data_IF_737858089341
#
_entry.id   IF_737858089341
#
_cell.length_a   1.000
_cell.length_b   1.000
_cell.length_c   1.000
_cell.angle_alpha   90.00
_cell.angle_beta   90.00
_cell.angle_gamma   90.00
#
_symmetry.space_group_name_H-M   'P 1'
#
loop_
_entity.id
_entity.type
_entity.pdbx_description
1 polymer ?
#
# COMPACT_ATOMS: atom_id res chain seq x y z
N UNK A 1 25.68 2.84 2.15
CA UNK A 1 24.35 2.98 1.79
C UNK A 1 23.76 4.08 2.76
N UNK A 2 23.17 4.68 2.02
CA UNK A 2 22.63 5.43 3.03
C UNK A 2 21.16 5.00 3.44
N UNK A 3 20.73 4.96 5.16
CA UNK A 3 20.18 4.60 5.78
C UNK A 3 18.82 5.46 5.70
N UNK A 4 17.39 4.74 6.27
CA UNK A 4 16.35 6.11 5.41
C UNK A 4 16.81 7.03 7.00
N UNK A 5 16.50 6.49 8.11
CA UNK A 5 16.71 7.26 9.49
C UNK A 5 17.96 8.10 9.11
N UNK A 6 19.00 7.93 8.76
CA UNK A 6 20.36 8.60 8.46
C UNK A 6 19.42 9.98 7.29
N UNK A 7 18.58 9.60 6.11
CA UNK A 7 18.36 10.66 5.27
C UNK A 7 17.22 11.51 6.36
N UNK A 8 16.32 11.03 6.79
CA UNK A 8 15.72 12.10 7.46
C UNK A 8 16.15 12.98 8.67
N UNK A 9 17.74 12.60 9.36
CA UNK A 9 18.03 13.17 9.98
C UNK A 9 18.69 14.60 9.38
N UNK A 10 18.74 14.13 8.06
CA UNK A 10 20.07 15.71 7.25
C UNK A 10 18.34 16.99 7.17
N UNK A 11 16.80 17.08 7.37
CA UNK A 11 16.04 17.44 7.88
C UNK A 11 15.64 17.76 9.21
N UNK A 12 16.40 19.05 9.42
CA UNK A 12 16.22 19.75 10.75
C UNK A 12 14.54 20.24 11.11
N UNK A 13 14.25 20.59 9.87
CA UNK A 13 12.75 21.15 10.48
C UNK A 13 11.69 19.86 10.31
N UNK A 14 11.86 18.36 10.50
CA UNK A 14 10.80 17.19 11.25
C UNK A 14 11.87 17.12 12.19
N UNK A 15 10.05 17.45 12.95
CA UNK A 15 10.48 16.73 14.48
C UNK A 15 10.17 14.98 14.84
N UNK A 16 9.83 14.73 15.62
CA UNK A 16 9.83 13.27 16.17
C UNK A 16 8.23 12.86 15.43
N UNK A 17 6.98 13.28 15.34
CA UNK A 17 6.18 13.14 14.98
C UNK A 17 5.95 12.96 13.48
N UNK A 18 7.08 13.82 12.79
CA UNK A 18 6.74 13.82 11.40
C UNK A 18 7.61 12.81 10.97
N UNK A 19 8.55 12.14 11.41
CA UNK A 19 9.45 10.85 11.57
C UNK A 19 9.03 9.72 11.31
N UNK A 20 8.40 9.49 12.55
CA UNK A 20 7.79 8.66 13.18
C UNK A 20 6.33 8.38 12.29
N UNK A 21 5.52 9.57 11.62
CA UNK A 21 4.45 9.66 10.34
C UNK A 21 4.79 9.02 9.51
N UNK A 22 6.25 9.47 8.67
CA UNK A 22 6.87 9.23 7.50
C UNK A 22 7.47 7.07 7.80
N UNK A 23 7.73 6.24 9.42
CA UNK A 23 7.92 5.47 9.71
C UNK A 23 6.94 4.56 9.25
N UNK A 24 5.81 5.04 9.72
CA UNK A 24 4.74 4.23 9.73
C UNK A 24 4.46 4.17 8.07
N UNK A 25 4.16 4.94 7.52
CA UNK A 25 3.99 5.12 5.92
C UNK A 25 4.92 4.20 5.13
N UNK A 26 6.37 3.84 5.36
CA UNK A 26 6.72 3.09 5.11
C UNK A 26 6.60 1.68 5.51
N UNK A 27 6.28 1.35 6.91
CA UNK A 27 5.42 0.15 7.31
C UNK A 27 4.67 -0.29 6.63
N UNK A 28 4.07 0.44 6.37
CA UNK A 28 2.31 -0.22 5.57
C UNK A 28 2.48 -0.10 3.79
N UNK A 29 2.60 0.90 3.33
CA UNK A 29 3.15 0.93 2.08
C UNK A 29 2.81 -0.21 0.83
N UNK A 30 3.44 -1.26 1.39
CA UNK A 30 3.32 -2.51 0.54
C UNK A 30 2.43 -2.96 0.11
N UNK A 31 1.38 -2.64 0.46
CA UNK A 31 0.11 -2.99 0.16
C UNK A 31 -0.79 -2.04 -0.98
N UNK A 32 -0.28 -1.07 -1.01
CA UNK A 32 -0.13 0.15 -2.25
C UNK A 32 0.33 -0.57 -3.19
N UNK A 33 1.55 -0.74 -2.83
CA UNK A 33 2.75 -1.59 -4.32
C UNK A 33 1.99 -2.13 -4.62
N UNK A 34 1.55 -3.57 -4.21
CA UNK A 34 0.97 -4.85 -4.44
C UNK A 34 -0.40 -4.65 -5.28
N UNK A 35 -1.38 -3.97 -4.62
CA UNK A 35 -2.49 -3.73 -4.82
C UNK A 35 -2.11 -2.62 -6.36
N UNK A 36 -1.52 -2.18 -6.65
CA UNK A 36 -1.32 -1.02 -7.69
C UNK A 36 -0.26 -1.94 -8.91
N UNK A 37 0.13 -2.70 -8.31
CA UNK A 37 1.04 -3.07 -9.58
C UNK A 37 2.54 -2.45 -10.24
N UNK A 38 2.85 -1.66 -8.82
CA UNK A 38 3.85 -0.78 -8.89
C UNK A 38 4.76 -0.48 -8.45
N UNK A 39 5.77 -0.21 -8.31
CA UNK A 39 7.37 0.73 -7.78
C UNK A 39 6.54 1.53 -6.89
N UNK A 40 7.14 2.08 -5.63
CA UNK A 40 6.87 3.20 -4.98
C UNK A 40 8.53 3.32 -4.55
N UNK A 41 8.62 5.23 -4.49
CA UNK A 41 9.64 5.25 -4.30
C UNK A 41 9.50 6.78 -2.89
N UNK A 42 9.92 6.31 -2.06
CA UNK A 42 9.60 7.83 -0.31
C UNK A 42 10.73 9.14 -1.38
N UNK A 43 10.53 10.36 -1.77
CA UNK A 43 11.46 11.27 -2.05
C UNK A 43 11.03 12.50 -0.97
N UNK A 44 12.32 12.53 -0.25
CA UNK A 44 12.31 13.80 0.27
C UNK A 44 13.07 14.56 0.02
N UNK A 45 13.56 16.04 0.37
CA UNK A 45 14.09 16.91 0.16
C UNK A 45 15.57 16.73 1.41
N UNK A 46 16.44 16.98 0.75
CA UNK A 46 17.58 17.18 1.62
C UNK A 46 17.94 18.20 2.37
N UNK A 47 19.11 18.20 2.35
CA UNK A 47 19.41 19.89 3.22
C UNK A 47 19.89 20.54 2.24
N UNK A 48 20.35 20.47 1.18
CA UNK A 48 20.40 21.19 0.38
C UNK A 48 19.64 21.44 -1.05
N UNK A 49 18.19 20.97 -0.52
CA UNK A 49 16.92 21.09 -1.01
C UNK A 49 17.10 20.09 -2.19
N UNK A 50 17.90 19.54 -2.55
CA UNK A 50 17.34 18.17 -3.53
C UNK A 50 16.60 16.80 -3.18
N UNK A 51 15.94 16.85 -4.15
CA UNK A 51 14.92 15.32 -3.73
C UNK A 51 16.08 13.91 -4.04
N UNK A 52 16.07 13.27 -2.81
CA UNK A 52 16.67 12.31 -2.57
C UNK A 52 15.66 10.82 -2.30
N UNK A 53 15.92 9.93 -3.01
CA UNK A 53 15.37 8.56 -2.52
C UNK A 53 15.81 8.12 -1.31
N UNK A 54 14.51 8.36 -0.45
CA UNK A 54 14.33 7.91 1.38
C UNK A 54 14.16 6.78 1.03
N UNK A 55 13.49 5.94 0.70
CA UNK A 55 12.91 4.48 0.82
C UNK A 55 12.15 3.68 -0.64
N UNK A 56 12.59 3.19 -1.08
CA UNK A 56 11.92 2.14 -2.03
C UNK A 56 11.03 0.26 -1.61
N UNK A 57 9.60 0.86 -2.19
CA UNK A 57 8.97 -0.42 -2.42
C UNK A 57 8.85 -1.09 -3.17
N UNK A 58 8.84 -2.72 -3.21
CA UNK A 58 8.96 -3.23 -4.67
C UNK A 58 7.76 -4.25 -4.48
N UNK A 59 6.50 -3.90 -5.57
CA UNK A 59 5.58 -4.97 -5.74
C UNK A 59 6.06 -6.44 -5.55
N UNK A 60 4.82 -7.28 -4.19
CA UNK A 60 5.36 -8.76 -4.66
C UNK A 60 4.70 -9.30 -5.46
N UNK A 61 3.58 -8.87 -6.38
CA UNK A 61 2.45 -9.28 -7.25
C UNK A 61 2.77 -8.67 -8.80
N UNK A 62 3.75 -8.09 -9.00
CA UNK A 62 4.64 -8.16 -10.20
C UNK A 62 5.93 -8.34 -10.35
N UNK A 63 7.00 -7.82 -11.78
CA UNK A 63 8.13 -8.10 -11.81
C UNK A 63 8.61 -6.28 -11.43
N UNK A 64 9.27 -6.32 -10.32
CA UNK A 64 10.01 -4.80 -10.48
C UNK A 64 10.83 -3.96 -11.31
N UNK A 65 9.86 -2.93 -11.77
CA UNK A 65 10.83 -1.95 -12.21
C UNK A 65 12.35 -1.87 -12.36
N UNK A 66 12.87 -1.57 -10.83
CA UNK A 66 14.29 -1.46 -10.47
C UNK A 66 14.51 -2.35 -9.64
N UNK A 67 15.22 -2.95 -10.04
CA UNK A 67 16.19 -4.38 -9.58
C UNK A 67 17.02 -4.09 -8.48
N UNK A 68 17.98 -2.87 -8.96
CA UNK A 68 18.57 -2.49 -8.17
C UNK A 68 18.57 -1.31 -7.56
N UNK A 69 19.19 -1.26 -5.80
CA UNK A 69 18.60 -0.37 -5.20
C UNK A 69 19.00 1.21 -5.36
N UNK A 70 17.69 1.66 -5.08
CA UNK A 70 18.25 3.51 -5.32
C UNK A 70 18.16 4.27 -4.54
N UNK A 71 17.78 4.05 -2.82
CA UNK A 71 17.93 4.59 -2.24
C UNK A 71 19.17 5.37 -1.86
N UNK A 72 19.04 6.81 -1.66
CA UNK A 72 19.95 7.73 -1.16
C UNK A 72 20.42 8.09 -2.78
N UNK A 73 19.66 7.70 -4.41
CA UNK A 73 19.85 8.38 -4.88
C UNK A 73 19.69 9.93 -5.51
N UNK A 74 20.32 11.03 -5.99
CA UNK A 74 19.32 12.26 -6.02
C UNK A 74 18.71 11.94 -7.18
N UNK A 75 17.17 12.50 -7.39
CA UNK A 75 16.57 12.59 -8.38
C UNK A 75 17.63 13.41 -9.52
N UNK A 76 17.20 13.43 -11.11
CA UNK A 76 17.60 14.06 -11.76
C UNK A 76 16.85 15.16 -12.29
N UNK A 77 17.97 16.86 -12.87
CA UNK A 77 17.37 17.64 -12.40
C UNK A 77 16.00 18.03 -13.53
N UNK A 78 16.17 17.47 -14.22
CA UNK A 78 14.97 17.43 -15.12
C UNK A 78 13.51 17.19 -14.86
N UNK A 79 13.79 17.02 -13.52
CA UNK A 79 12.42 16.26 -12.49
C UNK A 79 11.97 17.21 -11.84
N UNK A 80 13.03 17.91 -11.09
CA UNK A 80 13.22 19.54 -10.22
C UNK A 80 11.35 20.17 -10.47
N UNK A 81 11.29 20.64 -11.09
CA UNK A 81 10.26 20.98 -11.83
C UNK A 81 8.75 20.42 -11.30
N UNK A 82 8.59 19.18 -11.54
CA UNK A 82 7.61 18.37 -11.76
C UNK A 82 7.50 18.19 -10.32
N UNK A 83 8.54 17.34 -9.65
CA UNK A 83 8.50 17.38 -8.18
C UNK A 83 8.35 18.44 -7.47
N UNK A 84 8.44 20.00 -7.43
CA UNK A 84 7.92 20.69 -7.06
C UNK A 84 6.95 21.11 -7.22
N UNK A 85 6.15 21.03 -8.29
CA UNK A 85 4.25 21.43 -8.36
C UNK A 85 3.72 19.85 -7.80
N UNK A 86 4.11 18.73 -8.02
CA UNK A 86 3.85 17.88 -6.78
C UNK A 86 4.00 18.25 -5.28
N UNK A 87 4.76 18.81 -4.75
CA UNK A 87 5.20 19.41 -3.64
C UNK A 87 3.82 20.20 -2.94
N UNK A 88 3.58 20.98 -3.72
CA UNK A 88 2.96 22.29 -3.63
C UNK A 88 1.46 21.70 -3.80
N UNK A 89 1.33 20.27 -4.59
CA UNK A 89 0.16 20.00 -4.62
C UNK A 89 -0.89 19.78 -3.49
N UNK A 90 -2.03 19.51 -3.14
CA UNK A 90 -2.73 19.23 -2.13
C UNK A 90 -3.64 17.43 -2.91
N UNK A 91 -3.95 17.24 -3.25
CA UNK A 91 -4.09 15.98 -4.40
C UNK A 91 -2.92 15.37 -4.88
N UNK A 92 -3.06 13.73 -5.68
CA UNK A 92 -2.43 13.16 -6.11
C UNK A 92 -2.15 13.78 -7.29
N UNK A 93 -0.90 13.80 -7.52
CA UNK A 93 -0.33 14.78 -8.94
C UNK A 93 0.10 13.56 -10.26
N UNK A 94 -0.46 13.67 -11.26
CA UNK A 94 0.10 12.46 -12.13
C UNK A 94 1.28 13.12 -13.71
N UNK A 95 1.98 12.79 -13.69
CA UNK A 95 3.13 13.02 -14.87
C UNK A 95 2.34 12.92 -16.13
N UNK A 96 2.41 13.74 -16.99
CA UNK A 96 1.95 14.02 -18.48
C UNK A 96 3.40 13.42 -19.16
N UNK A 97 4.31 13.63 -18.70
CA UNK A 97 5.66 13.05 -19.04
C UNK A 97 5.79 11.48 -18.85
N UNK A 98 6.07 10.52 -19.86
CA UNK A 98 6.35 9.41 -19.73
C UNK A 98 8.24 9.08 -19.62
N UNK A 99 8.52 7.82 -18.65
CA UNK A 99 10.14 8.19 -18.62
C UNK A 99 10.37 7.00 -18.77
N UNK A 100 11.44 6.52 -19.06
CA UNK A 100 12.05 5.08 -19.60
C UNK A 100 13.09 4.71 -18.21
N UNK A 101 12.45 3.68 -17.34
CA UNK A 101 13.20 2.85 -16.34
C UNK A 101 13.53 1.67 -16.84
N UNK A 102 14.71 1.48 -17.25
CA UNK A 102 15.88 0.28 -17.82
C UNK A 102 15.10 -0.05 -19.05
N UNK A 103 14.64 -0.89 -19.49
CA UNK A 103 13.26 -1.17 -20.58
C UNK A 103 12.25 -0.96 -20.80
N UNK A 104 11.43 -0.38 -19.83
CA UNK A 104 10.06 -0.04 -19.60
C UNK A 104 9.84 1.29 -19.90
N UNK A 105 8.55 1.77 -20.46
CA UNK A 105 7.99 2.65 -20.22
C UNK A 105 7.17 3.33 -19.36
N UNK A 106 6.91 4.11 -18.22
CA UNK A 106 6.99 4.30 -17.10
C UNK A 106 6.29 5.58 -17.06
N UNK A 107 5.18 5.87 -16.10
CA UNK A 107 4.16 6.73 -16.00
C UNK A 107 4.06 7.24 -14.50
N UNK A 108 4.79 8.05 -14.16
CA UNK A 108 4.45 8.40 -12.25
C UNK A 108 3.50 9.18 -12.17
N UNK A 109 3.14 8.54 -11.08
CA UNK A 109 2.51 9.27 -10.20
C UNK A 109 2.39 9.75 -8.79
N UNK A 110 2.46 11.48 -8.64
CA UNK A 110 2.57 11.31 -7.19
C UNK A 110 2.01 11.80 -6.19
N UNK A 111 2.01 11.51 -4.93
CA UNK A 111 1.43 11.77 -3.61
C UNK A 111 1.97 12.09 -2.74
N UNK A 112 1.90 13.85 -2.40
CA UNK A 112 2.38 14.51 -1.26
C UNK A 112 2.16 13.92 0.01
N UNK A 113 3.28 13.78 0.37
CA UNK A 113 2.68 12.81 2.17
C UNK A 113 2.55 14.25 3.16
N UNK A 114 1.27 14.36 3.24
CA UNK A 114 1.09 15.55 4.66
C UNK A 114 0.54 14.92 5.97
N UNK A 115 1.24 15.74 7.29
CA UNK A 115 1.39 15.66 8.26
C UNK A 115 1.33 16.69 9.01
N UNK A 116 0.50 17.08 9.75
CA UNK A 116 0.08 17.89 10.71
C UNK A 116 -0.05 19.60 9.96
N UNK A 117 -0.45 19.71 8.85
CA UNK A 117 -0.21 20.71 7.81
C UNK A 117 1.21 20.84 6.96
N UNK A 118 2.05 19.88 7.30
CA UNK A 118 3.19 20.18 6.57
C UNK A 118 3.45 19.01 5.33
N UNK A 119 4.03 19.42 4.43
CA UNK A 119 4.64 18.23 3.51
C UNK A 119 5.65 17.85 3.96
N UNK A 120 5.93 16.71 3.84
CA UNK A 120 7.49 15.94 4.42
C UNK A 120 8.24 15.25 3.04
N UNK A 121 6.81 14.75 2.02
CA UNK A 121 8.02 14.52 0.98
C UNK A 121 7.01 14.15 -0.31
N UNK A 122 7.20 13.03 -0.84
CA UNK A 122 6.47 12.55 -2.22
C UNK A 122 6.60 11.02 -2.35
N UNK A 123 5.56 10.32 -2.17
CA UNK A 123 5.43 9.22 -2.82
C UNK A 123 5.39 8.76 -4.16
N UNK A 124 6.41 8.31 -4.88
CA UNK A 124 5.98 7.99 -6.06
C UNK A 124 5.81 6.64 -6.60
N UNK A 125 4.48 6.91 -7.92
CA UNK A 125 4.12 5.39 -7.91
C UNK A 125 4.41 5.01 -9.44
N UNK A 126 5.76 4.33 -9.84
CA UNK A 126 6.11 4.21 -11.12
C UNK A 126 5.40 2.91 -11.81
N UNK A 127 4.50 3.35 -12.70
CA UNK A 127 3.46 2.11 -13.20
C UNK A 127 4.32 1.92 -14.51
N UNK A 128 4.41 0.21 -14.89
CA UNK A 128 4.72 0.20 -16.20
C UNK A 128 3.36 0.56 -17.16
N UNK A 129 3.45 1.16 -18.35
CA UNK A 129 3.01 1.07 -19.04
C UNK A 129 2.36 0.19 -19.98
N UNK A 130 3.11 -0.78 -20.16
CA UNK A 130 3.29 -2.02 -20.80
C UNK A 130 2.09 -3.30 -20.09
N UNK A 131 2.34 -3.16 -18.10
CA UNK A 131 1.08 -3.99 -17.62
C UNK A 131 -0.03 -3.43 -17.90
N UNK A 132 -0.45 -2.46 -18.44
CA UNK A 132 -1.72 -1.83 -17.68
C UNK A 132 -2.97 -2.30 -18.50
N UNK A 133 -2.69 -3.40 -19.83
CA UNK A 133 -3.26 -3.90 -20.47
C UNK A 133 -3.76 -5.55 -20.15
N UNK A 134 -3.63 -5.88 -18.51
CA UNK A 134 -4.43 -6.80 -17.85
C UNK A 134 -6.22 -6.40 -17.76
N UNK A 135 -7.04 -6.88 -18.13
CA UNK A 135 -8.42 -6.84 -18.02
C UNK A 135 -9.18 -7.51 -17.08
N UNK A 136 -8.39 -8.09 -16.16
CA UNK A 136 -9.10 -9.12 -15.39
C UNK A 136 -9.75 -8.38 -14.13
N UNK A 137 -10.90 -8.94 -13.67
CA UNK A 137 -11.48 -8.56 -12.37
C UNK A 137 -11.11 -8.04 -11.15
N UNK A 138 -9.78 -9.05 -10.74
CA UNK A 138 -9.19 -9.46 -9.69
C UNK A 138 -8.29 -7.65 -9.74
N UNK A 139 -7.32 -7.65 -11.21
CA UNK A 139 -6.78 -6.71 -11.18
C UNK A 139 -7.55 -5.07 -11.38
N UNK A 140 -8.33 -5.09 -11.76
CA UNK A 140 -9.58 -3.88 -11.98
C UNK A 140 -9.94 -3.52 -10.32
N UNK A 141 -10.10 -4.36 -9.56
CA UNK A 141 -10.64 -3.98 -8.09
C UNK A 141 -9.19 -3.63 -7.39
N UNK A 142 -7.94 -4.55 -8.18
CA UNK A 142 -6.74 -4.17 -7.27
C UNK A 142 -6.46 -2.76 -7.51
N UNK A 143 -6.52 -2.74 -8.49
CA UNK A 143 -5.88 -1.54 -9.12
C UNK A 143 -6.71 -0.05 -8.71
N UNK A 144 -8.02 -0.76 -8.65
CA UNK A 144 -8.90 0.83 -8.05
C UNK A 144 -8.68 0.72 -6.30
N UNK A 145 -8.92 -0.19 -5.60
CA UNK A 145 -8.44 -0.43 -3.88
C UNK A 145 -6.78 0.34 -3.67
N UNK A 146 -6.21 0.21 -4.54
CA UNK A 146 -4.59 0.67 -4.53
C UNK A 146 -4.48 2.21 -4.61
N UNK A 147 -5.36 2.34 -5.49
CA UNK A 147 -5.66 4.09 -6.01
C UNK A 147 -6.28 4.40 -4.88
N UNK A 148 -7.26 3.96 -4.39
CA UNK A 148 -8.13 4.37 -3.35
C UNK A 148 -7.35 5.13 -1.69
N UNK A 149 -6.07 3.89 -1.80
CA UNK A 149 -5.62 4.04 -0.34
C UNK A 149 -4.00 5.25 -1.13
N UNK A 150 -3.77 5.29 -1.81
CA UNK A 150 -3.15 5.92 -2.70
C UNK A 150 -3.25 7.45 -2.31
N UNK A 151 -4.91 7.96 -2.92
CA UNK A 151 -5.62 9.23 -2.58
C UNK A 151 -5.40 9.32 -1.22
N UNK A 152 -5.62 8.37 -0.17
CA UNK A 152 -5.50 9.05 1.28
C UNK A 152 -4.03 9.61 1.82
N UNK A 153 -2.88 9.42 1.36
CA UNK A 153 -2.07 9.77 1.52
C UNK A 153 -1.73 11.21 1.70
N UNK A 154 -2.28 12.16 0.43
CA UNK A 154 -2.28 13.87 0.43
C UNK A 154 -3.50 13.83 1.20
N UNK A 155 -4.09 13.48 1.84
CA UNK A 155 -5.29 13.72 2.87
C UNK A 155 -4.55 13.47 4.27
N UNK A 156 -3.78 12.71 4.62
CA UNK A 156 -3.44 12.41 6.03
C UNK A 156 -4.23 11.68 6.48
N UNK A 157 -4.41 10.58 5.77
CA UNK A 157 -5.17 9.44 5.92
C UNK A 157 -4.84 8.17 5.91
N UNK A 158 -3.32 8.14 5.57
CA UNK A 158 -2.75 7.11 5.52
C UNK A 158 -1.21 7.42 5.75
N UNK A 159 -0.73 6.91 6.69
CA UNK A 159 -0.89 5.02 7.41
C UNK A 159 -2.06 5.29 8.26
N UNK A 160 -2.77 4.41 8.56
CA UNK A 160 -4.02 4.70 9.95
C UNK A 160 -3.14 4.16 11.04
N UNK A 161 -3.14 5.66 12.11
CA UNK A 161 -2.61 5.91 13.44
C UNK A 161 -2.90 4.87 14.19
N UNK A 162 -3.81 4.24 14.23
CA UNK A 162 -4.92 3.10 15.04
C UNK A 162 -4.21 1.90 14.50
N UNK A 163 -3.69 1.44 13.82
CA UNK A 163 -3.16 0.38 13.43
C UNK A 163 -2.38 -0.69 14.28
N UNK A 164 -2.98 -1.23 15.26
CA UNK A 164 -2.39 -2.34 16.53
C UNK A 164 -1.94 -3.52 15.79
N UNK A 165 -2.05 -3.20 13.99
CA UNK A 165 -1.10 -4.60 12.90
C UNK A 165 -0.19 -4.24 12.85
N UNK A 166 0.77 -2.86 13.10
CA UNK A 166 1.66 -2.21 12.14
C UNK A 166 2.89 -3.03 12.76
N UNK A 167 2.85 -3.38 14.26
CA UNK A 167 3.69 -3.88 14.99
C UNK A 167 4.31 -5.22 14.87
N UNK A 168 3.28 -6.66 14.23
CA UNK A 168 3.00 -7.31 13.90
C UNK A 168 3.33 -8.39 12.60
N UNK A 169 2.56 -7.93 11.87
CA UNK A 169 2.94 -7.85 9.98
C UNK A 169 2.26 -6.71 9.17
N UNK A 170 3.60 -7.24 7.76
CA UNK A 170 2.96 -6.21 6.72
C UNK A 170 2.06 -6.67 6.29
N UNK A 171 0.96 -5.99 5.89
CA UNK A 171 0.30 -6.37 5.23
C UNK A 171 0.31 -7.13 4.05
N UNK A 172 -0.28 -7.85 3.38
CA UNK A 172 0.36 -8.08 1.83
C UNK A 172 -1.26 -8.72 1.48
N UNK A 173 -0.85 -8.18 -0.23
CA UNK A 173 -2.25 -8.56 -1.06
C UNK A 173 -2.37 -9.92 -1.03
N UNK A 174 -1.09 -10.95 -1.05
CA UNK A 174 -1.19 -12.29 -0.87
C UNK A 174 -1.94 -13.29 0.33
N UNK A 175 -2.00 -12.01 1.19
CA UNK A 175 -3.16 -12.59 2.50
C UNK A 175 -4.44 -12.36 2.01
N UNK A 176 -4.77 -11.79 1.06
CA UNK A 176 -6.44 -11.70 0.46
C UNK A 176 -6.52 -10.41 1.29
N UNK A 177 -7.60 -9.45 0.42
CA UNK A 177 -8.52 -8.30 0.95
C UNK A 177 -10.02 -8.84 0.53
N UNK A 178 -10.36 -7.75 1.13
CA UNK A 178 -11.70 -7.38 1.04
C UNK A 178 -12.15 -6.01 1.25
N UNK A 179 -13.05 -5.94 0.22
CA UNK A 179 -13.38 -4.16 -0.26
C UNK A 179 -15.12 -4.31 0.12
N UNK A 180 -15.17 -3.53 1.09
CA UNK A 180 -16.54 -3.26 2.19
C UNK A 180 -17.03 -1.80 1.40
N UNK A 181 -18.67 -1.86 1.32
CA UNK A 181 -18.94 -0.76 1.15
C UNK A 181 -18.97 0.00 2.97
N UNK A 182 -19.77 1.64 3.10
CA UNK A 182 -19.63 2.12 3.95
C UNK A 182 -20.62 1.72 4.94
N UNK A 183 -21.46 0.99 4.80
CA UNK A 183 -22.78 0.09 5.60
C UNK A 183 -21.66 -1.11 5.84
N UNK A 184 -20.39 -1.57 5.65
CA UNK A 184 -19.95 -2.90 5.96
C UNK A 184 -20.01 -4.29 4.97
N UNK A 185 -21.16 -4.11 3.95
CA UNK A 185 -21.64 -5.15 2.56
C UNK A 185 -19.92 -5.11 1.90
N UNK A 186 -19.89 -6.70 1.98
CA UNK A 186 -18.55 -7.18 1.20
C UNK A 186 -19.12 -6.57 -0.28
N UNK A 187 -18.59 -6.10 -1.00
CA UNK A 187 -18.48 -5.19 -2.26
C UNK A 187 -17.32 -6.61 -3.37
N UNK A 188 -16.16 -6.96 -2.74
CA UNK A 188 -15.65 -7.93 -3.58
C UNK A 188 -14.68 -8.41 -2.16
N UNK A 189 -14.64 -9.19 -2.77
CA UNK A 189 -13.30 -10.23 -1.95
C UNK A 189 -12.72 -11.47 -3.05
N UNK A 190 -11.24 -10.95 -2.64
CA UNK A 190 -10.29 -11.58 -3.29
C UNK A 190 -10.11 -12.87 -3.82
N UNK A 191 -9.61 -13.73 -4.44
CA UNK A 191 -9.42 -15.39 -4.28
C UNK A 191 -8.73 -16.02 -2.85
N UNK A 192 -8.15 -14.92 -2.28
CA UNK A 192 -7.22 -16.01 -1.22
C UNK A 192 -7.97 -15.63 -0.18
N UNK A 193 -8.70 -14.30 0.41
CA UNK A 193 -9.86 -13.96 1.06
C UNK A 193 -10.53 -15.19 1.19
N UNK A 194 -11.36 -15.61 -0.05
CA UNK A 194 -12.30 -16.24 -0.26
C UNK A 194 -11.92 -17.49 0.12
N UNK A 195 -10.59 -18.16 -0.08
CA UNK A 195 -10.68 -19.45 0.28
C UNK A 195 -9.84 -19.18 1.96
N UNK A 196 -9.26 -18.48 2.38
CA UNK A 196 -9.23 -17.99 3.90
C UNK A 196 -10.57 -18.38 4.64
N UNK A 197 -11.56 -17.90 4.24
CA UNK A 197 -13.09 -17.99 4.77
C UNK A 197 -13.11 -19.42 4.60
N UNK A 198 -13.33 -19.98 3.73
CA UNK A 198 -13.84 -21.47 3.09
C UNK A 198 -13.08 -22.45 4.08
N UNK A 199 -11.79 -22.10 3.87
CA UNK A 199 -10.86 -23.13 5.27
C UNK A 199 -11.62 -22.68 6.50
N UNK A 200 -12.01 -21.81 7.20
CA UNK A 200 -12.64 -22.19 8.29
C UNK A 200 -13.93 -22.01 8.28
N UNK A 201 -14.43 -22.66 7.79
CA UNK A 201 -15.86 -23.14 7.35
C UNK A 201 -16.98 -22.27 6.74
N UNK A 202 -16.41 -21.14 5.96
CA UNK A 202 -17.90 -20.27 5.48
C UNK A 202 -18.12 -20.65 4.39
N UNK A 203 -19.18 -21.63 4.15
CA UNK A 203 -19.85 -22.29 3.26
C UNK A 203 -20.42 -21.13 1.92
N UNK A 204 -21.25 -19.88 2.00
CA UNK A 204 -21.96 -18.96 1.62
C UNK A 204 -20.73 -18.01 1.06
N UNK A 205 -21.36 -17.17 0.07
CA UNK A 205 -20.62 -16.49 -0.96
C UNK A 205 -20.30 -15.13 -0.11
N UNK A 206 -19.06 -14.95 -0.32
CA UNK A 206 -18.75 -13.06 0.58
C UNK A 206 -19.78 -11.98 0.30
N UNK A 207 -19.48 -11.41 -1.18
CA UNK A 207 -20.35 -10.59 -1.81
C UNK A 207 -21.66 -10.41 -1.37
N UNK A 208 -22.24 -8.98 -0.99
CA UNK A 208 -23.17 -8.95 -0.97
C UNK A 208 -23.87 -9.41 0.44
N UNK A 209 -22.80 -9.76 1.38
CA UNK A 209 -23.52 -10.06 2.80
C UNK A 209 -22.97 -8.72 3.73
N UNK A 210 -23.41 -8.95 4.94
CA UNK A 210 -22.21 -8.15 5.95
C UNK A 210 -20.78 -9.08 5.97
N UNK A 211 -19.97 -7.99 6.59
CA UNK A 211 -18.83 -8.79 6.79
C UNK A 211 -19.24 -9.49 8.66
N UNK A 212 -20.23 -8.54 9.21
CA UNK A 212 -20.30 -8.92 10.55
C UNK A 212 -21.07 -10.53 10.86
N UNK A 213 -21.94 -10.62 9.95
CA UNK A 213 -22.91 -12.08 9.66
C UNK A 213 -22.10 -12.92 9.03
N UNK A 214 -20.92 -12.69 8.45
CA UNK A 214 -19.87 -13.40 8.06
C UNK A 214 -19.34 -14.20 9.33
N UNK A 215 -18.66 -13.20 10.24
CA UNK A 215 -18.03 -13.49 10.99
C UNK A 215 -19.00 -13.98 12.34
N UNK A 216 -20.15 -13.85 12.29
CA UNK A 216 -20.85 -14.98 13.20
C UNK A 216 -21.43 -16.15 12.62
N UNK A 217 -21.34 -16.51 11.19
CA UNK A 217 -21.41 -17.73 10.87
C UNK A 217 -20.17 -18.70 11.41
N UNK A 218 -18.84 -17.70 10.76
CA UNK A 218 -17.82 -18.78 11.02
C UNK A 218 -17.78 -18.88 12.91
N UNK A 219 -17.52 -17.78 13.67
CA UNK A 219 -17.49 -18.40 15.50
C UNK A 219 -18.70 -19.39 15.37
N UNK A 220 -19.82 -19.38 15.07
CA UNK A 220 -20.60 -20.77 15.19
C UNK A 220 -19.90 -22.04 14.50
N UNK A 221 -19.41 -22.12 13.53
CA UNK A 221 -18.63 -23.39 12.65
C UNK A 221 -17.95 -23.48 13.45
N UNK A 222 -16.65 -22.98 13.96
CA UNK A 222 -15.94 -23.26 14.94
C UNK A 222 -16.42 -23.68 16.29
N UNK A 223 -17.23 -23.60 16.84
CA UNK A 223 -17.83 -23.60 18.33
C UNK A 223 -18.35 -25.32 17.99
N UNK A 224 -19.01 -25.46 16.69
CA UNK A 224 -19.32 -27.08 16.79
C UNK A 224 -18.41 -27.84 15.89
N UNK A 225 -16.94 -27.92 15.55
CA UNK A 225 -16.33 -28.19 15.63
C UNK A 225 -15.21 -28.59 16.73
N UNK A 226 -14.89 -27.83 17.73
CA UNK A 226 -14.54 -27.93 19.19
C UNK A 226 -15.19 -29.15 20.20
N UNK A 227 -16.69 -29.35 19.73
CA UNK A 227 -17.92 -30.09 20.58
C UNK A 227 -17.63 -31.64 19.57
N UNK A 228 -17.02 -31.87 18.64
CA UNK A 228 -17.20 -33.67 18.27
C UNK A 228 -16.11 -34.08 18.86
N UNK A 229 -15.28 -34.30 19.70
CA UNK A 229 -13.97 -35.29 20.23
C UNK A 229 -14.79 -36.24 20.52
N UNK A 230 -14.60 -37.50 19.18
CA UNK A 230 -15.08 -38.76 19.81
C UNK A 230 -14.33 -39.53 21.08
N UNK A 231 -15.19 -39.55 21.66
CA UNK A 231 -15.24 -40.37 22.70
C UNK A 231 -15.49 -41.77 22.15
N UNK A 232 -14.05 -42.42 21.75
CA UNK A 232 -13.81 -43.85 22.02
C UNK A 232 -13.90 -44.48 23.08
N UNK A 233 -14.85 -45.07 23.65
CA UNK A 233 -14.66 -45.77 25.09
C UNK A 233 -13.30 -47.21 24.88
N UNK A 234 -12.35 -46.95 25.06
CA UNK A 234 -11.62 -48.38 25.64
C UNK A 234 -12.57 -48.98 26.62
N UNK A 235 -12.63 -50.30 25.59
CA UNK A 235 -12.87 -51.49 26.22
C UNK A 235 -11.93 -52.36 26.60
#
# INVERSE_FOLDING_TARGET
MADFSHILATRPDFDDEDREWLHHLVADWQVIADLSFADLLLLVQNGDGKYVVAEQCRPSTVMTLRAEDVVGNVMPDDMVGELDAAMLSSVVFRSTVLRTVGKATVCNVYAPVRHNGKTLGLVVRETNMATRESNGRYESESINAGKQLYEMIPRGQFPYKDSMMSQRHIARVADGFIILTMDGVVRYAAPNAISCFRRLGLLTTMPGHYLSELGTQLLKAVSYTHLTLPTTPYV
#
